data_IF_934536982218
#
_entry.id   IF_934536982218
#
_cell.length_a   1.000
_cell.length_b   1.000
_cell.length_c   1.000
_cell.angle_alpha   90.00
_cell.angle_beta   90.00
_cell.angle_gamma   90.00
#
_symmetry.space_group_name_H-M   'P 1'
#
loop_
_entity.id
_entity.type
_entity.pdbx_description
1 polymer ?
#
# COMPACT_ATOMS: atom_id res chain seq x y z
N UNK A 1 -20.76 -26.31 11.01
CA UNK A 1 -20.72 -24.68 11.42
C UNK A 1 -18.82 -24.13 11.62
N UNK A 2 -19.02 -23.13 11.13
CA UNK A 2 -17.45 -22.90 10.91
C UNK A 2 -17.11 -22.44 12.64
N UNK A 3 -16.10 -23.14 12.84
CA UNK A 3 -15.82 -23.06 14.78
C UNK A 3 -15.14 -21.68 14.58
N UNK A 4 -15.60 -20.62 15.51
CA UNK A 4 -15.11 -19.37 15.58
C UNK A 4 -13.49 -19.52 16.00
N UNK A 5 -13.02 -19.37 14.69
CA UNK A 5 -11.84 -18.81 14.26
C UNK A 5 -11.82 -17.62 15.26
N UNK A 6 -10.61 -17.43 16.42
CA UNK A 6 -10.45 -16.39 17.31
C UNK A 6 -9.77 -14.82 16.39
N UNK A 7 -10.87 -13.84 16.42
CA UNK A 7 -10.81 -12.63 16.07
C UNK A 7 -9.42 -12.04 16.55
N UNK A 8 -8.53 -12.72 17.29
CA UNK A 8 -7.72 -11.80 18.00
C UNK A 8 -6.68 -10.84 16.98
N UNK A 9 -6.88 -9.97 16.49
CA UNK A 9 -5.79 -9.13 16.11
C UNK A 9 -6.13 -9.12 14.44
N UNK A 10 -7.04 -9.72 13.94
CA UNK A 10 -7.16 -9.27 12.01
C UNK A 10 -8.30 -8.12 12.10
N UNK A 11 -7.95 -7.56 10.88
CA UNK A 11 -8.47 -6.73 10.21
C UNK A 11 -8.87 -7.78 8.90
N UNK A 12 -10.11 -8.05 8.66
CA UNK A 12 -10.76 -8.75 7.77
C UNK A 12 -9.75 -10.71 7.27
N UNK A 13 -10.56 -11.19 6.46
CA UNK A 13 -10.11 -12.92 6.56
C UNK A 13 -10.14 -13.16 4.95
N UNK A 14 -9.80 -12.23 4.01
CA UNK A 14 -9.96 -12.48 2.36
C UNK A 14 -8.85 -12.89 2.38
N UNK A 15 -7.97 -14.37 1.99
CA UNK A 15 -7.15 -14.29 1.38
C UNK A 15 -7.04 -14.38 -0.19
N UNK A 16 -6.45 -12.80 -0.85
CA UNK A 16 -6.38 -12.48 -2.51
C UNK A 16 -5.99 -13.51 -2.75
N UNK A 17 -6.56 -14.57 -4.20
CA UNK A 17 -5.94 -15.51 -4.47
C UNK A 17 -4.63 -14.73 -4.94
N UNK A 18 -3.82 -15.75 -5.38
CA UNK A 18 -2.39 -15.30 -6.18
C UNK A 18 -1.43 -16.04 -6.29
N UNK A 19 0.11 -15.87 -7.05
CA UNK A 19 1.49 -16.07 -6.44
C UNK A 19 2.03 -15.90 -6.09
N UNK A 20 2.18 -17.17 -4.77
CA UNK A 20 3.09 -16.82 -3.89
C UNK A 20 4.99 -17.25 -4.17
N UNK A 21 5.42 -16.32 -4.39
CA UNK A 21 6.45 -16.26 -5.08
C UNK A 21 7.71 -17.26 -4.10
N UNK A 22 8.37 -17.72 -4.94
CA UNK A 22 9.19 -18.29 -3.85
C UNK A 22 11.36 -18.41 -3.95
N UNK A 23 11.23 -17.64 -5.52
CA UNK A 23 12.78 -17.45 -5.39
C UNK A 23 12.59 -16.07 -5.67
N UNK A 24 13.93 -15.15 -6.00
CA UNK A 24 14.04 -13.75 -6.53
C UNK A 24 13.73 -13.46 -7.68
N UNK A 25 14.19 -14.53 -8.81
CA UNK A 25 14.21 -15.16 -10.30
C UNK A 25 12.46 -14.85 -10.57
N UNK A 26 11.43 -15.02 -10.02
CA UNK A 26 10.58 -14.92 -9.92
C UNK A 26 9.74 -13.83 -9.63
N UNK A 27 10.48 -12.59 -9.37
CA UNK A 27 9.95 -11.66 -9.59
C UNK A 27 10.02 -11.10 -10.99
N UNK A 28 11.18 -11.90 -12.12
CA UNK A 28 11.00 -11.55 -13.37
C UNK A 28 11.20 -9.83 -13.80
N UNK A 29 12.07 -9.33 -12.76
CA UNK A 29 12.44 -8.02 -13.16
C UNK A 29 13.97 -7.56 -13.16
N UNK A 30 14.08 -7.18 -14.23
CA UNK A 30 15.57 -6.91 -14.74
C UNK A 30 16.35 -6.28 -13.51
N UNK A 31 17.92 -6.31 -13.52
CA UNK A 31 18.33 -5.16 -12.51
C UNK A 31 17.78 -5.48 -10.73
N UNK A 32 17.35 -6.35 -10.46
CA UNK A 32 17.33 -6.51 -9.04
C UNK A 32 18.57 -7.18 -8.46
N UNK A 33 19.00 -5.97 -7.53
CA UNK A 33 20.44 -6.45 -6.97
C UNK A 33 19.81 -6.60 -5.78
N UNK A 34 21.09 -7.35 -4.87
CA UNK A 34 21.14 -7.38 -3.27
C UNK A 34 21.90 -6.26 -3.12
N UNK A 35 21.26 -6.17 -1.46
CA UNK A 35 22.19 -5.57 -0.50
C UNK A 35 21.91 -6.08 0.83
N UNK A 36 23.25 -5.13 2.00
CA UNK A 36 22.82 -5.59 3.38
C UNK A 36 22.39 -4.65 3.88
N UNK A 37 21.45 -5.52 4.84
CA UNK A 37 20.57 -4.55 5.41
C UNK A 37 20.54 -4.89 6.95
N UNK A 38 20.25 -4.16 7.84
CA UNK A 38 20.47 -3.90 9.21
C UNK A 38 19.54 -4.22 10.11
N UNK A 39 19.23 -5.25 11.34
CA UNK A 39 18.17 -5.33 12.35
C UNK A 39 18.21 -4.12 13.04
N UNK A 40 16.74 -3.77 13.25
CA UNK A 40 16.38 -3.06 14.18
C UNK A 40 16.27 -3.29 15.56
N UNK A 41 16.39 -3.46 16.24
CA UNK A 41 16.56 -3.67 17.91
C UNK A 41 15.53 -3.65 18.67
N UNK A 42 15.03 -2.09 18.45
CA UNK A 42 13.53 -1.81 18.93
C UNK A 42 12.04 -2.09 18.25
N UNK A 43 12.20 -2.68 16.94
CA UNK A 43 11.53 -2.80 16.43
C UNK A 43 10.33 -3.81 17.40
N UNK A 44 9.08 -3.86 17.01
CA UNK A 44 7.75 -4.20 17.81
C UNK A 44 6.88 -5.08 16.42
N UNK A 45 6.30 -5.73 16.61
CA UNK A 45 4.85 -5.80 15.79
C UNK A 45 3.47 -5.09 16.74
N UNK A 46 2.77 -4.74 15.32
CA UNK A 46 1.81 -3.63 15.98
C UNK A 46 0.58 -4.17 15.26
N UNK A 47 0.87 -4.80 13.90
CA UNK A 47 -0.43 -5.28 12.82
C UNK A 47 -0.03 -6.93 12.74
N UNK A 48 -0.77 -7.62 12.77
CA UNK A 48 -0.22 -9.42 12.05
C UNK A 48 -1.38 -9.70 11.68
N UNK A 49 -1.61 -10.24 9.95
CA UNK A 49 -2.32 -11.32 9.94
C UNK A 49 -2.25 -12.34 10.00
N UNK A 50 -2.36 -13.16 10.78
CA UNK A 50 -2.44 -14.46 11.69
C UNK A 50 -2.58 -15.19 10.90
N UNK A 51 -4.07 -15.32 10.04
CA UNK A 51 -4.45 -16.50 9.25
C UNK A 51 -3.50 -16.23 8.16
N UNK A 52 -3.37 -14.83 7.46
CA UNK A 52 -2.44 -15.18 6.18
C UNK A 52 -1.51 -15.60 6.39
N UNK A 53 -0.66 -15.09 7.13
CA UNK A 53 0.66 -15.52 7.36
C UNK A 53 0.50 -17.36 7.78
N UNK A 54 0.02 -18.27 8.07
CA UNK A 54 -0.15 -19.34 8.55
C UNK A 54 -1.11 -20.17 6.96
N UNK A 55 -1.44 -19.06 6.23
CA UNK A 55 -2.02 -19.67 4.87
C UNK A 55 -0.60 -19.40 4.01
N UNK A 56 0.17 -18.83 3.89
CA UNK A 56 1.57 -18.54 2.81
C UNK A 56 2.51 -19.09 3.42
N UNK A 57 2.44 -19.09 4.63
CA UNK A 57 3.71 -20.15 5.21
C UNK A 57 3.34 -21.14 6.09
N UNK A 58 3.45 -22.46 5.54
CA UNK A 58 3.05 -23.84 6.11
C UNK A 58 3.83 -24.09 7.23
N UNK A 59 5.16 -23.49 7.65
CA UNK A 59 6.25 -23.39 8.66
C UNK A 59 5.29 -22.69 10.47
N UNK A 60 4.29 -21.83 9.78
CA UNK A 60 3.67 -20.87 10.81
C UNK A 60 2.04 -21.63 11.28
N UNK A 61 1.72 -22.25 10.51
CA UNK A 61 0.59 -23.37 10.88
C UNK A 61 0.44 -23.68 12.58
N UNK A 62 -0.51 -24.31 13.39
CA UNK A 62 -0.27 -24.08 15.18
C UNK A 62 0.49 -25.87 14.71
N UNK A 63 0.07 -27.00 14.23
CA UNK A 63 1.12 -28.28 13.99
C UNK A 63 2.86 -28.34 13.93
N UNK A 64 2.74 -27.16 13.11
CA UNK A 64 4.32 -26.81 12.57
C UNK A 64 4.61 -26.47 13.98
N UNK A 65 4.07 -25.12 14.31
CA UNK A 65 4.67 -24.54 15.40
C UNK A 65 4.56 -25.33 16.95
N UNK A 66 3.68 -26.32 16.77
CA UNK A 66 3.83 -27.21 18.20
C UNK A 66 4.41 -28.43 17.78
N UNK A 67 4.87 -28.85 16.89
CA UNK A 67 6.05 -30.06 16.88
C UNK A 67 7.43 -28.80 17.13
N UNK A 68 7.59 -27.69 16.64
CA UNK A 68 9.04 -26.85 16.87
C UNK A 68 8.71 -26.57 18.52
N UNK A 69 8.09 -26.42 18.78
CA UNK A 69 7.58 -25.89 20.70
C UNK A 69 7.20 -26.74 21.26
N UNK A 70 7.39 -27.63 21.14
CA UNK A 70 6.67 -28.75 22.45
C UNK A 70 5.43 -28.17 23.49
N UNK A 71 6.25 -27.34 23.74
CA UNK A 71 5.53 -26.76 25.21
C UNK A 71 4.09 -25.88 24.61
N UNK A 72 3.71 -25.63 23.49
CA UNK A 72 2.95 -24.97 23.00
C UNK A 72 1.64 -26.34 22.91
N UNK A 73 2.10 -27.17 22.85
CA UNK A 73 0.87 -28.35 22.81
C UNK A 73 -0.12 -28.71 23.94
N UNK A 74 0.64 -28.36 25.23
CA UNK A 74 0.26 -28.67 26.38
C UNK A 74 -1.16 -27.20 26.73
N UNK A 75 -0.90 -25.99 26.22
CA UNK A 75 -2.10 -24.88 26.54
C UNK A 75 -3.34 -25.00 25.28
N UNK A 76 -4.20 -24.98 26.00
CA UNK A 76 -5.26 -24.46 25.63
C UNK A 76 -6.04 -23.53 25.56
N UNK A 77 -7.09 -23.18 24.55
CA UNK A 77 -8.20 -22.16 24.29
C UNK A 77 -7.19 -20.72 24.00
N UNK A 78 -7.45 -19.61 24.87
CA UNK A 78 -6.97 -17.98 24.54
C UNK A 78 -5.36 -18.44 24.55
N UNK A 79 -5.17 -19.19 26.16
CA UNK A 79 -3.50 -18.83 25.92
C UNK A 79 -2.97 -19.66 24.97
N UNK A 80 -3.33 -20.76 24.43
CA UNK A 80 -2.36 -20.92 22.92
C UNK A 80 -2.24 -20.01 21.92
N UNK A 81 -3.36 -19.51 21.54
CA UNK A 81 -3.64 -18.73 20.59
C UNK A 81 -2.44 -17.20 20.90
N UNK A 82 -2.46 -16.94 22.15
CA UNK A 82 -1.89 -15.74 22.41
C UNK A 82 -0.18 -16.40 22.44
N UNK A 83 0.02 -17.38 23.03
CA UNK A 83 1.76 -17.94 22.59
C UNK A 83 1.88 -18.57 20.92
N UNK A 84 0.91 -18.68 20.32
CA UNK A 84 1.23 -19.36 18.56
C UNK A 84 1.06 -17.80 18.57
N UNK A 85 0.77 -17.10 18.37
CA UNK A 85 0.69 -15.16 17.51
C UNK A 85 1.97 -14.83 18.00
N UNK A 86 2.10 -15.13 19.45
CA UNK A 86 3.29 -14.29 20.23
C UNK A 86 4.84 -15.25 19.08
N UNK A 87 4.85 -16.23 18.91
CA UNK A 87 5.71 -17.23 17.68
C UNK A 87 5.59 -16.70 16.23
N UNK A 88 4.63 -16.27 15.91
CA UNK A 88 4.79 -15.48 14.23
C UNK A 88 4.81 -14.43 14.64
N UNK A 89 4.50 -13.57 15.24
CA UNK A 89 5.01 -12.55 15.91
C UNK A 89 6.88 -12.04 15.73
N UNK A 90 7.54 -13.30 16.89
CA UNK A 90 9.04 -13.35 16.67
C UNK A 90 9.54 -13.80 15.33
N UNK A 91 8.59 -14.42 14.72
CA UNK A 91 9.34 -14.90 13.21
C UNK A 91 8.98 -13.93 12.60
N UNK A 92 7.98 -13.00 12.40
CA UNK A 92 7.73 -12.18 11.18
C UNK A 92 8.98 -10.93 11.84
N UNK A 93 9.29 -10.48 13.14
CA UNK A 93 10.22 -9.48 12.92
C UNK A 93 11.70 -10.41 12.91
N UNK A 94 11.69 -11.39 12.98
CA UNK A 94 13.27 -12.07 12.87
C UNK A 94 13.17 -12.31 11.52
N UNK A 95 12.31 -12.33 10.66
CA UNK A 95 13.01 -12.14 8.94
C UNK A 95 12.70 -10.53 8.23
N UNK A 96 11.94 -9.80 9.11
CA UNK A 96 11.37 -8.65 8.45
C UNK A 96 12.03 -7.28 9.09
N UNK A 97 12.21 -7.20 10.36
CA UNK A 97 12.70 -6.08 10.91
C UNK A 97 13.80 -5.65 10.70
N UNK A 98 14.21 -5.21 9.20
CA UNK A 98 15.86 -4.87 9.05
C UNK A 98 15.38 -3.22 8.32
N UNK A 99 16.90 -2.69 8.43
CA UNK A 99 16.48 -0.63 7.76
C UNK A 99 18.06 -1.63 6.75
N UNK A 100 17.91 -0.36 5.44
CA UNK A 100 19.43 -0.55 4.89
C UNK A 100 20.19 0.19 5.20
N UNK A 101 21.43 -0.03 4.63
CA UNK A 101 22.54 0.47 5.10
C UNK A 101 22.89 1.86 5.13
N UNK A 102 22.53 2.67 4.22
CA UNK A 102 21.83 4.04 3.96
C UNK A 102 21.27 4.70 4.59
N UNK A 103 20.28 4.12 5.08
CA UNK A 103 19.05 4.32 6.32
C UNK A 103 19.64 4.71 7.72
N UNK A 104 20.77 3.24 8.02
CA UNK A 104 21.41 3.38 9.62
C UNK A 104 22.06 4.82 9.78
N UNK A 105 23.25 4.55 8.79
CA UNK A 105 24.25 5.20 8.55
C UNK A 105 23.98 6.69 9.07
N UNK A 106 22.96 7.57 9.00
CA UNK A 106 22.58 8.68 9.14
C UNK A 106 21.37 8.85 10.23
N UNK A 107 21.64 10.40 10.47
CA UNK A 107 20.50 10.99 11.01
C UNK A 107 19.76 12.22 10.83
N UNK A 108 19.59 12.70 9.09
CA UNK A 108 19.26 13.68 9.07
C UNK A 108 17.78 13.84 8.73
N UNK A 109 16.95 12.86 8.36
CA UNK A 109 15.87 11.83 7.84
C UNK A 109 15.10 11.10 9.16
N UNK A 110 15.67 11.20 10.22
CA UNK A 110 15.40 10.09 11.80
C UNK A 110 16.25 10.60 12.54
N UNK A 111 15.34 10.07 14.00
CA UNK A 111 16.15 9.98 15.39
C UNK A 111 17.19 8.69 14.87
N UNK A 112 18.17 8.59 15.87
CA UNK A 112 19.15 7.44 15.81
C UNK A 112 18.30 6.02 15.92
N UNK A 113 18.86 5.23 15.04
CA UNK A 113 18.44 4.02 15.14
C UNK A 113 19.19 3.06 16.00
N UNK A 114 18.29 2.02 16.55
CA UNK A 114 18.88 1.44 17.35
C UNK A 114 19.03 0.00 16.84
N UNK A 115 20.18 -0.61 16.17
CA UNK A 115 20.73 -1.20 14.88
C UNK A 115 21.52 -2.41 16.24
N UNK A 116 20.90 -3.17 15.83
CA UNK A 116 21.70 -5.32 16.38
C UNK A 116 22.84 -5.47 15.57
N UNK A 117 23.11 -6.50 16.08
CA UNK A 117 24.38 -6.93 15.52
C UNK A 117 24.13 -7.89 14.09
N UNK A 118 22.90 -8.26 14.33
CA UNK A 118 21.98 -9.20 12.72
C UNK A 118 22.26 -8.80 11.49
N UNK A 119 22.81 -9.23 10.19
CA UNK A 119 22.78 -8.70 9.22
C UNK A 119 22.02 -9.61 8.45
N UNK A 120 21.64 -9.14 7.37
CA UNK A 120 21.16 -10.59 6.07
C UNK A 120 21.09 -9.56 4.83
N UNK A 121 20.55 -10.49 3.66
CA UNK A 121 20.84 -9.78 2.60
C UNK A 121 19.43 -9.81 2.49
N UNK A 122 18.93 -8.73 1.09
CA UNK A 122 17.47 -8.45 0.90
C UNK A 122 18.16 -8.07 -0.54
N UNK A 123 16.36 -7.94 -1.32
CA UNK A 123 16.54 -7.40 -2.58
C UNK A 123 15.95 -5.92 -2.85
N UNK A 124 16.72 -5.40 -3.71
CA UNK A 124 15.80 -4.08 -4.75
C UNK A 124 15.55 -4.31 -5.69
N UNK A 125 13.81 -4.70 -6.09
CA UNK A 125 13.96 -4.16 -7.29
C UNK A 125 14.08 -3.16 -7.88
N UNK A 126 14.28 -2.59 -9.71
CA UNK A 126 14.01 -1.48 -9.96
C UNK A 126 12.89 -0.60 -9.61
N UNK A 127 12.99 0.60 -9.62
CA UNK A 127 11.89 1.27 -8.74
C UNK A 127 11.45 1.14 -7.38
N UNK A 128 11.94 0.09 -6.53
CA UNK A 128 11.77 0.11 -5.38
C UNK A 128 12.48 1.29 -4.28
N UNK A 129 11.96 2.21 -4.83
CA UNK A 129 12.18 3.69 -3.75
C UNK A 129 12.73 3.39 -2.00
N UNK A 130 12.04 2.85 -1.47
CA UNK A 130 11.73 2.48 0.05
C UNK A 130 11.35 1.14 0.34
N UNK A 131 11.55 0.16 -0.29
CA UNK A 131 10.91 -0.84 0.12
C UNK A 131 12.00 -2.66 -0.58
N UNK A 132 12.04 -3.41 -0.05
CA UNK A 132 13.14 -4.85 -0.15
C UNK A 132 12.29 -5.63 -0.05
N UNK A 133 12.90 -7.03 -0.89
CA UNK A 133 12.15 -8.02 -0.95
C UNK A 133 13.06 -8.87 -0.46
N UNK A 134 12.86 -10.00 0.52
CA UNK A 134 13.56 -11.02 2.21
C UNK A 134 13.35 -12.22 1.20
N UNK A 135 14.30 -12.88 0.79
CA UNK A 135 14.17 -14.73 0.40
C UNK A 135 13.86 -15.13 2.09
N UNK A 136 12.75 -16.10 2.50
CA UNK A 136 12.74 -16.49 3.46
C UNK A 136 13.22 -17.94 3.30
N UNK A 137 14.13 -18.52 3.34
CA UNK A 137 14.81 -19.51 3.48
C UNK A 137 14.75 -20.39 5.00
N UNK A 138 13.89 -21.48 4.19
CA UNK A 138 13.71 -22.48 5.32
C UNK A 138 15.52 -23.58 5.45
N UNK A 139 15.55 -23.49 6.97
CA UNK A 139 16.97 -24.08 7.01
C UNK A 139 16.48 -25.23 8.11
N UNK A 140 15.62 -25.09 8.31
CA UNK A 140 15.16 -26.53 9.36
C UNK A 140 14.91 -27.89 8.81
N UNK A 141 15.66 -28.79 8.67
CA UNK A 141 15.74 -29.67 8.19
C UNK A 141 14.81 -30.34 9.42
N UNK A 142 14.13 -31.36 9.50
CA UNK A 142 13.41 -32.78 10.14
C UNK A 142 11.73 -31.92 10.70
N UNK A 143 11.15 -31.05 10.60
CA UNK A 143 10.01 -31.21 10.80
C UNK A 143 9.36 -31.66 9.68
N UNK A 144 9.41 -32.96 9.49
CA UNK A 144 8.79 -33.95 9.14
C UNK A 144 7.30 -34.05 8.42
N UNK A 145 6.53 -32.99 7.65
CA UNK A 145 5.05 -33.29 6.67
C UNK A 145 5.70 -34.50 5.46
N UNK A 146 6.81 -34.80 5.04
CA UNK A 146 7.05 -35.41 4.26
C UNK A 146 8.08 -36.39 4.41
N UNK A 147 8.17 -37.70 3.58
CA UNK A 147 9.05 -39.25 3.91
C UNK A 147 10.64 -38.75 3.71
N UNK A 148 10.94 -37.49 2.90
CA UNK A 148 12.19 -37.12 2.71
C UNK A 148 12.99 -36.10 3.41
N UNK A 149 14.04 -36.92 4.30
CA UNK A 149 14.97 -36.24 5.18
C UNK A 149 15.83 -35.40 4.78
N UNK A 150 15.88 -35.03 3.44
CA UNK A 150 17.13 -34.45 2.71
C UNK A 150 16.54 -33.10 1.95
N UNK A 151 15.40 -32.97 2.15
CA UNK A 151 14.79 -31.47 1.46
C UNK A 151 14.02 -30.79 2.71
N UNK A 152 14.32 -29.74 2.61
CA UNK A 152 13.64 -28.73 3.77
C UNK A 152 12.07 -29.05 3.38
N UNK A 153 11.41 -28.88 4.81
CA UNK A 153 10.30 -29.08 5.64
C UNK A 153 9.58 -27.89 4.61
N UNK A 154 9.80 -26.97 4.25
CA UNK A 154 9.06 -26.31 3.42
C UNK A 154 9.57 -25.22 2.11
N UNK A 155 9.04 -25.03 1.29
CA UNK A 155 9.64 -24.64 0.20
C UNK A 155 9.78 -23.06 0.79
N UNK A 156 11.19 -22.55 -0.07
CA UNK A 156 11.36 -20.67 -0.21
C UNK A 156 10.03 -19.87 -0.56
N UNK A 157 10.33 -18.65 0.33
CA UNK A 157 9.07 -17.76 -0.13
C UNK A 157 9.66 -16.16 -0.02
N UNK A 158 9.04 -15.18 -0.72
CA UNK A 158 9.39 -13.94 -0.61
C UNK A 158 8.55 -13.17 -0.01
N UNK A 159 8.29 -12.01 0.38
CA UNK A 159 8.04 -10.95 1.63
C UNK A 159 8.95 -9.90 1.25
N UNK A 160 7.85 -8.99 0.82
CA UNK A 160 7.85 -7.54 0.49
C UNK A 160 7.63 -6.57 1.26
N UNK A 161 8.71 -5.66 1.88
CA UNK A 161 9.22 -4.87 2.74
C UNK A 161 8.86 -3.61 2.84
N UNK A 162 7.90 -2.80 2.91
CA UNK A 162 8.20 -0.97 2.34
C UNK A 162 8.67 -0.43 3.62
N UNK A 163 9.32 0.58 4.13
CA UNK A 163 9.70 1.67 4.90
C UNK A 163 11.15 0.94 5.31
N UNK A 164 12.14 0.26 4.28
CA UNK A 164 13.46 -0.10 4.86
C UNK A 164 14.60 0.94 4.18
N UNK A 165 13.75 2.05 4.15
CA UNK A 165 15.09 2.66 3.30
C UNK A 165 15.54 2.79 1.90
N UNK A 166 16.03 3.93 1.72
CA UNK A 166 16.85 4.55 0.71
C UNK A 166 17.38 2.97 0.34
N UNK A 167 17.78 2.98 -1.23
CA UNK A 167 19.19 2.23 -1.60
C UNK A 167 19.98 2.36 -1.28
N UNK A 168 21.27 1.41 -1.78
CA UNK A 168 22.96 1.67 -1.23
C UNK A 168 23.14 3.13 -2.14
N UNK A 169 24.31 3.65 -1.34
CA UNK A 169 24.74 4.82 -2.01
C UNK A 169 24.06 6.27 -1.94
N UNK A 170 22.46 6.01 -1.81
CA UNK A 170 21.54 7.15 -1.71
C UNK A 170 21.92 7.86 -0.78
N UNK A 171 22.02 9.35 -0.17
CA UNK A 171 21.72 9.68 0.66
C UNK A 171 20.84 9.87 1.18
N UNK A 172 19.51 9.68 1.95
CA UNK A 172 18.59 10.09 2.54
C UNK A 172 18.07 11.49 2.91
N UNK A 173 17.18 12.16 2.14
CA UNK A 173 17.16 13.67 2.04
C UNK A 173 15.59 14.08 2.92
N UNK A 174 15.46 15.04 3.23
CA UNK A 174 14.06 15.79 3.33
C UNK A 174 13.36 15.91 1.83
N UNK A 175 12.31 14.84 1.57
CA UNK A 175 11.44 14.98 0.25
C UNK A 175 10.24 13.82 -0.18
N UNK A 176 9.75 14.09 -0.87
CA UNK A 176 8.60 13.56 -0.85
C UNK A 176 9.19 12.01 -1.45
N UNK A 177 9.44 10.82 -0.83
CA UNK A 177 9.52 9.34 -1.09
C UNK A 177 11.30 9.44 -0.57
N UNK A 178 11.85 10.54 -0.76
CA UNK A 178 13.60 10.61 -1.12
C UNK A 178 13.91 10.21 0.62
N UNK A 179 13.24 10.31 1.64
CA UNK A 179 13.46 9.70 3.17
C UNK A 179 13.73 8.28 3.93
N UNK A 180 13.45 7.29 2.39
CA UNK A 180 13.75 6.23 2.74
C UNK A 180 12.48 6.02 3.90
N UNK A 181 12.07 6.96 4.73
CA UNK A 181 11.39 6.50 6.21
C UNK A 181 9.85 5.53 5.92
N UNK A 182 9.13 5.37 6.09
CA UNK A 182 8.03 4.61 6.03
C UNK A 182 7.02 5.35 7.64
N UNK A 183 6.19 6.39 7.43
CA UNK A 183 5.46 6.64 8.71
C UNK A 183 4.51 6.13 9.41
N UNK A 184 4.08 5.32 10.88
CA UNK A 184 3.50 4.08 11.38
C UNK A 184 2.00 4.83 10.99
N UNK A 185 2.11 5.93 11.36
CA UNK A 185 0.56 6.59 10.81
C UNK A 185 0.43 6.49 9.38
N UNK A 186 0.87 6.46 8.36
CA UNK A 186 0.68 6.02 7.23
C UNK A 186 0.76 4.41 6.74
N UNK A 187 0.96 3.60 7.68
CA UNK A 187 1.00 2.12 7.64
C UNK A 187 -0.32 1.85 8.18
N UNK A 188 -1.32 2.57 9.08
CA UNK A 188 -2.40 2.39 9.09
C UNK A 188 -2.96 3.04 8.42
N UNK A 189 -3.37 4.29 7.40
CA UNK A 189 -3.95 4.69 6.59
C UNK A 189 -3.78 3.71 5.89
N UNK A 190 -2.55 2.97 4.63
CA UNK A 190 -2.67 1.95 3.93
C UNK A 190 -3.60 0.60 4.32
N UNK A 191 -3.27 0.49 5.70
CA UNK A 191 -4.55 -1.02 6.03
C UNK A 191 -6.12 -0.35 6.01
N UNK A 192 -5.92 0.40 6.43
CA UNK A 192 -8.01 0.90 6.17
C UNK A 192 -8.45 0.97 5.19
N UNK A 193 -7.21 1.83 3.92
CA UNK A 193 -8.01 2.02 3.10
C UNK A 193 -7.47 0.13 1.81
N UNK A 194 -6.70 -0.37 2.36
CA UNK A 194 -6.84 -1.54 1.56
C UNK A 194 -7.80 -2.51 2.04
N UNK A 195 -8.21 -2.50 3.04
CA UNK A 195 -9.52 -3.60 3.89
C UNK A 195 -10.26 -2.63 3.43
N UNK A 196 -11.00 -1.28 3.04
CA UNK A 196 -12.12 -0.58 2.34
C UNK A 196 -11.93 -1.03 0.90
N UNK A 197 -11.27 -1.08 0.14
CA UNK A 197 -11.11 -1.24 -1.39
C UNK A 197 -11.35 -2.61 -1.23
N UNK A 198 -10.87 -3.77 -0.06
CA UNK A 198 -11.24 -5.48 -0.05
C UNK A 198 -12.97 -5.60 0.19
N UNK A 199 -13.74 -4.85 1.15
CA UNK A 199 -14.94 -4.58 1.25
C UNK A 199 -15.97 -3.76 0.03
N UNK A 200 -14.95 -2.85 -0.96
CA UNK A 200 -15.53 -2.57 -1.88
C UNK A 200 -15.92 -3.43 -3.62
N UNK A 201 -14.54 -4.72 -3.49
CA UNK A 201 -14.56 -5.26 -4.28
C UNK A 201 -15.36 -6.49 -4.02
N UNK A 202 -15.65 -6.99 -2.66
CA UNK A 202 -16.60 -7.64 -2.38
C UNK A 202 -17.94 -7.73 -2.88
N UNK A 203 -18.58 -6.63 -2.14
CA UNK A 203 -19.75 -6.14 -2.23
C UNK A 203 -19.99 -5.54 -3.69
N UNK A 204 -19.02 -4.66 -4.48
CA UNK A 204 -19.62 -5.15 -6.40
C UNK A 204 -19.46 -6.39 -6.56
N UNK A 205 -19.47 -7.60 -6.46
CA UNK A 205 -18.96 -8.79 -6.67
C UNK A 205 -18.02 -8.61 -7.99
N UNK A 206 -16.31 -8.10 -7.19
CA UNK A 206 -15.96 -7.94 -9.04
C UNK A 206 -14.70 -9.07 -8.46
N UNK A 207 -13.88 -9.40 -9.88
CA UNK A 207 -13.02 -10.01 -9.30
C UNK A 207 -11.68 -9.05 -9.20
N UNK A 208 -11.34 -8.28 -8.71
CA UNK A 208 -10.40 -7.14 -8.30
C UNK A 208 -10.18 -7.32 -6.89
N UNK A 209 -8.60 -7.50 -6.25
CA UNK A 209 -8.34 -7.66 -4.86
C UNK A 209 -7.38 -6.60 -4.66
N UNK A 210 -6.77 -6.61 -3.69
CA UNK A 210 -5.72 -5.88 -2.85
C UNK A 210 -4.61 -6.71 -2.31
N UNK A 211 -3.47 -6.40 -2.59
CA UNK A 211 -2.26 -6.91 -2.15
C UNK A 211 -2.04 -7.43 -0.74
N UNK A 212 -2.01 -8.55 -0.03
CA UNK A 212 -2.46 -8.99 1.15
C UNK A 212 -0.95 -8.32 1.76
N UNK A 213 -1.24 -7.32 3.14
CA UNK A 213 -0.81 -7.06 4.16
C UNK A 213 -0.40 -7.84 5.06
N UNK A 214 0.63 -8.79 5.41
CA UNK A 214 0.89 -9.59 6.30
C UNK A 214 1.40 -9.28 7.90
N UNK A 215 1.89 -7.64 7.96
CA UNK A 215 1.77 -6.77 9.05
C UNK A 215 2.18 -5.65 9.08
N UNK A 216 2.44 -4.98 10.39
CA UNK A 216 2.80 -3.66 10.64
C UNK A 216 3.91 -3.83 11.61
N UNK A 217 4.85 -2.95 11.36
CA UNK A 217 5.90 -2.82 12.47
C UNK A 217 6.62 -1.47 13.17
N UNK A 218 6.27 -1.22 14.51
CA UNK A 218 7.08 -0.23 15.03
C UNK A 218 7.93 -0.40 14.84
N UNK A 219 8.78 0.53 14.62
CA UNK A 219 10.77 0.30 14.37
C UNK A 219 11.56 0.77 15.52
N UNK A 220 10.70 1.85 16.19
CA UNK A 220 11.21 1.98 17.35
C UNK A 220 11.98 3.33 17.76
N UNK A 221 12.29 4.36 16.25
CA UNK A 221 12.50 5.13 15.86
C UNK A 221 11.66 6.20 15.25
N UNK A 222 11.48 7.55 15.16
CA UNK A 222 11.03 8.63 14.31
C UNK A 222 11.57 8.91 12.91
N UNK A 223 11.01 9.33 12.24
CA UNK A 223 11.41 9.67 11.08
C UNK A 223 11.43 11.38 11.47
N UNK A 224 12.54 12.42 11.12
CA UNK A 224 12.31 13.80 11.38
C UNK A 224 12.46 14.35 9.72
N UNK A 225 11.27 14.93 10.07
CA UNK A 225 10.73 16.14 8.55
C UNK A 225 11.51 17.56 8.60
N UNK A 226 11.66 18.25 7.25
CA UNK A 226 12.28 19.28 7.51
C UNK A 226 12.20 20.09 8.42
N UNK A 227 10.81 20.38 9.19
CA UNK A 227 10.25 21.70 9.95
C UNK A 227 10.85 20.75 11.29
N UNK A 228 11.59 19.60 11.48
CA UNK A 228 12.21 19.16 13.09
C UNK A 228 10.84 18.67 13.47
N UNK A 229 9.78 17.95 12.91
CA UNK A 229 8.88 17.20 13.38
C UNK A 229 9.23 15.80 13.37
N UNK A 230 8.48 14.80 14.45
CA UNK A 230 9.34 13.59 14.43
C UNK A 230 7.91 12.80 14.20
N UNK A 231 7.68 11.50 13.89
CA UNK A 231 6.75 10.95 12.87
C UNK A 231 7.17 9.28 13.94
N UNK A 232 6.90 8.49 14.44
CA UNK A 232 6.92 6.89 14.68
C UNK A 232 7.27 6.38 13.01
N UNK A 233 8.60 5.51 12.97
CA UNK A 233 8.71 5.39 11.83
C UNK A 233 8.60 3.71 11.72
N UNK A 234 7.62 2.97 10.87
CA UNK A 234 7.14 1.91 10.55
C UNK A 234 7.86 1.07 9.64
N UNK A 235 7.89 -0.19 9.52
CA UNK A 235 7.66 -1.09 8.18
C UNK A 235 6.30 -1.63 8.10
N UNK A 236 6.29 -1.60 6.75
CA UNK A 236 4.60 -2.65 6.19
C UNK A 236 4.88 -3.71 5.59
N UNK A 237 4.89 -4.87 6.08
CA UNK A 237 5.18 -6.18 5.65
C UNK A 237 3.99 -6.76 4.76
N UNK A 238 4.29 -6.86 3.33
CA UNK A 238 3.49 -7.55 2.73
C UNK A 238 3.60 -8.62 1.87
N UNK A 239 2.96 -9.56 0.77
CA UNK A 239 3.01 -10.35 -0.20
C UNK A 239 4.19 -10.05 -1.34
N UNK A 240 4.97 -10.69 -1.22
CA UNK A 240 6.00 -10.17 -2.36
C UNK A 240 5.24 -10.25 -3.71
N UNK A 241 4.88 -9.45 -4.95
CA UNK A 241 4.52 -9.74 -5.95
C UNK A 241 5.40 -8.97 -7.18
N UNK A 242 5.27 -9.35 -8.43
CA UNK A 242 5.77 -9.12 -9.78
C UNK A 242 4.96 -7.34 -10.15
N UNK A 243 5.80 -6.06 -10.36
CA UNK A 243 5.21 -5.11 -10.72
C UNK A 243 5.14 -5.34 -12.20
N UNK A 244 4.24 -4.74 -13.13
CA UNK A 244 4.05 -4.09 -14.56
C UNK A 244 5.43 -4.30 -14.88
N UNK A 245 6.11 -4.23 -16.43
CA UNK A 245 7.37 -4.54 -16.81
C UNK A 245 7.38 -3.28 -17.15
N UNK A 246 6.57 -2.70 -17.65
CA UNK A 246 6.74 -1.07 -18.23
C UNK A 246 7.03 -0.08 -16.61
N UNK A 247 7.89 0.57 -16.77
CA UNK A 247 8.00 1.71 -15.75
C UNK A 247 7.05 2.56 -15.30
N UNK A 248 6.55 2.39 -14.18
CA UNK A 248 5.77 3.27 -13.27
C UNK A 248 4.32 2.88 -13.52
N UNK A 249 3.56 2.16 -14.04
CA UNK A 249 2.55 1.28 -14.00
C UNK A 249 1.88 1.64 -14.52
N UNK A 250 2.31 2.36 -16.19
CA UNK A 250 1.43 3.27 -17.27
C UNK A 250 1.45 2.08 -18.44
N UNK A 251 0.92 1.63 -18.78
CA UNK A 251 0.62 0.99 -20.24
C UNK A 251 0.76 1.93 -21.48
N UNK A 252 0.74 1.04 -22.18
CA UNK A 252 0.89 1.07 -23.64
C UNK A 252 -0.63 1.55 -24.19
N UNK A 253 -1.22 2.35 -25.03
CA UNK A 253 -2.49 3.03 -25.16
C UNK A 253 -3.07 1.69 -26.38
N UNK A 254 -4.83 1.48 -25.74
CA UNK A 254 -5.64 0.23 -26.03
C UNK A 254 -5.04 -0.84 -25.70
N UNK A 255 -4.01 -0.96 -24.56
CA UNK A 255 -3.82 -2.34 -23.96
C UNK A 255 -4.49 -2.75 -23.01
N UNK A 256 -4.95 -4.12 -22.16
CA UNK A 256 -5.55 -4.70 -21.27
C UNK A 256 -5.40 -3.38 -19.82
N UNK A 257 -4.36 -3.14 -19.65
CA UNK A 257 -3.76 -2.47 -18.37
C UNK A 257 -4.23 -1.09 -18.54
N UNK A 258 -4.30 0.01 -19.37
CA UNK A 258 -5.17 0.40 -19.79
C UNK A 258 -6.38 0.31 -18.88
N UNK A 259 -7.45 -0.01 -20.13
CA UNK A 259 -8.57 -0.70 -20.05
C UNK A 259 -9.21 -1.26 -18.31
N UNK A 260 -8.61 -2.03 -17.65
CA UNK A 260 -8.76 -2.74 -16.50
C UNK A 260 -8.54 -1.08 -15.60
N UNK A 261 -7.53 -0.56 -15.50
CA UNK A 261 -7.41 1.03 -14.79
C UNK A 261 -8.41 1.82 -14.95
N UNK A 262 -9.11 1.96 -16.13
CA UNK A 262 -10.42 2.88 -16.70
C UNK A 262 -11.49 2.18 -15.70
N UNK A 263 -11.75 0.81 -15.81
CA UNK A 263 -12.41 -0.29 -14.79
C UNK A 263 -12.65 0.37 -13.51
N UNK A 264 -11.47 -0.04 -12.86
CA UNK A 264 -11.68 -0.16 -11.82
C UNK A 264 -11.55 1.51 -10.67
N UNK A 265 -11.32 2.75 -11.94
CA UNK A 265 -11.70 4.02 -11.50
C UNK A 265 -12.90 4.18 -11.80
N UNK A 266 -13.43 3.70 -12.44
CA UNK A 266 -14.98 3.80 -13.00
C UNK A 266 -16.05 2.82 -11.25
N UNK A 267 -15.36 1.63 -11.07
CA UNK A 267 -16.21 0.98 -10.39
C UNK A 267 -15.77 2.14 -8.74
N UNK A 268 -14.90 2.46 -8.58
CA UNK A 268 -13.94 3.49 -7.58
C UNK A 268 -15.24 4.44 -7.36
N UNK A 269 -15.11 5.60 -8.34
CA UNK A 269 -16.31 6.61 -8.34
C UNK A 269 -17.65 6.02 -7.61
N UNK A 270 -18.20 5.13 -8.25
CA UNK A 270 -19.54 4.80 -7.83
C UNK A 270 -19.41 4.99 -6.32
N UNK A 271 -18.24 4.46 -5.49
CA UNK A 271 -18.29 4.24 -4.35
C UNK A 271 -17.95 5.92 -3.30
N UNK A 272 -17.53 6.62 -4.22
CA UNK A 272 -17.09 7.78 -4.25
C UNK A 272 -15.96 7.79 -3.61
N UNK A 273 -14.81 7.19 -4.15
CA UNK A 273 -13.49 6.80 -4.12
C UNK A 273 -12.75 7.17 -5.26
N UNK A 274 -11.30 7.47 -5.13
CA UNK A 274 -10.55 7.84 -6.10
C UNK A 274 -9.15 7.66 -5.76
N UNK A 275 -8.69 7.01 -7.08
CA UNK A 275 -7.23 7.11 -7.32
C UNK A 275 -6.30 8.61 -7.54
N UNK A 276 -7.49 9.18 -7.47
CA UNK A 276 -6.54 10.60 -8.96
C UNK A 276 -5.90 11.62 -7.34
N UNK A 277 -4.82 12.12 -7.55
CA UNK A 277 -3.92 13.03 -6.55
C UNK A 277 -3.82 14.15 -7.27
N UNK A 278 -3.61 15.20 -7.17
CA UNK A 278 -3.14 16.44 -7.76
C UNK A 278 -1.50 16.39 -8.61
N UNK A 279 -0.72 15.17 -8.07
CA UNK A 279 0.50 14.75 -8.54
C UNK A 279 0.05 14.16 -10.29
N UNK A 280 -1.52 13.27 -10.53
CA UNK A 280 -1.65 12.71 -11.40
C UNK A 280 -2.45 13.90 -12.48
N UNK A 281 -2.35 14.90 -12.08
CA UNK A 281 -3.76 15.99 -12.87
C UNK A 281 -3.34 16.66 -13.49
N UNK A 282 -3.69 17.05 -14.85
CA UNK A 282 -3.33 17.59 -16.25
C UNK A 282 -4.21 18.60 -16.31
N UNK A 283 -4.01 19.92 -16.21
CA UNK A 283 -4.09 21.10 -16.36
C UNK A 283 -3.76 22.21 -17.56
N UNK A 284 -4.67 22.54 -18.09
CA UNK A 284 -4.73 23.38 -19.11
C UNK A 284 -5.33 24.79 -19.47
N UNK A 285 -4.90 25.44 -19.74
CA UNK A 285 -5.27 26.99 -19.96
C UNK A 285 -4.77 27.75 -20.67
N UNK A 286 -5.48 28.98 -21.39
CA UNK A 286 -5.14 30.20 -22.06
C UNK A 286 -4.37 31.35 -21.55
N UNK A 287 -2.98 31.53 -21.57
CA UNK A 287 -2.77 33.00 -21.52
C UNK A 287 -2.17 33.71 -22.43
N UNK A 288 -2.46 34.72 -22.76
CA UNK A 288 -1.95 35.92 -23.87
C UNK A 288 -1.90 34.68 -24.89
N UNK A 289 -3.27 34.45 -25.07
CA UNK A 289 -3.39 33.76 -26.54
C UNK A 289 -2.28 32.19 -26.42
N UNK A 290 -1.52 32.24 -25.96
CA UNK A 290 -0.77 30.92 -25.60
C UNK A 290 -1.18 29.75 -24.68
N UNK A 291 -1.59 28.79 -25.23
CA UNK A 291 -1.60 27.40 -24.43
C UNK A 291 -0.33 26.98 -23.30
N UNK A 292 -0.80 27.03 -22.08
CA UNK A 292 -0.41 26.86 -20.74
C UNK A 292 -0.76 25.38 -20.26
N UNK A 293 0.29 24.57 -19.79
CA UNK A 293 -0.27 23.47 -19.45
C UNK A 293 0.89 22.63 -18.21
N UNK A 294 -0.05 22.41 -17.52
CA UNK A 294 0.73 21.79 -16.06
C UNK A 294 0.21 20.47 -15.80
N UNK A 295 1.32 19.53 -15.48
CA UNK A 295 1.24 18.29 -14.47
C UNK A 295 1.75 17.54 -13.36
N UNK A 296 0.68 17.63 -12.70
CA UNK A 296 1.03 17.81 -11.21
C UNK A 296 1.40 19.37 -10.78
N UNK A 297 2.60 19.82 -10.20
CA UNK A 297 2.59 20.57 -10.33
C UNK A 297 3.66 21.64 -10.84
N UNK A 298 4.13 20.69 -12.26
CA UNK A 298 5.09 21.47 -12.84
C UNK A 298 4.41 21.62 -14.23
N UNK A 299 4.70 23.20 -14.49
CA UNK A 299 4.46 23.55 -15.91
C UNK A 299 5.15 22.96 -16.84
N UNK A 300 4.57 22.83 -18.36
CA UNK A 300 5.63 21.81 -19.11
C UNK A 300 5.46 23.37 -20.20
N UNK A 301 6.65 23.65 -20.22
CA UNK A 301 6.99 24.52 -21.55
C UNK A 301 7.61 24.13 -22.76
N UNK A 302 7.59 23.30 -23.11
CA UNK A 302 8.71 21.89 -23.71
C UNK A 302 7.59 22.16 -25.18
N UNK A 303 6.40 21.86 -25.59
CA UNK A 303 5.51 21.67 -26.37
C UNK A 303 6.12 22.55 -27.89
N UNK A 304 6.29 22.26 -28.79
CA UNK A 304 5.72 23.16 -29.87
C UNK A 304 4.48 23.59 -30.65
N UNK A 305 3.81 23.83 -31.45
CA UNK A 305 2.76 24.34 -31.55
C UNK A 305 2.17 23.39 -32.31
N UNK A 306 2.66 22.39 -32.99
CA UNK A 306 1.96 21.62 -33.57
C UNK A 306 1.63 20.77 -32.08
N UNK A 307 2.50 20.32 -31.25
CA UNK A 307 2.06 19.73 -30.30
C UNK A 307 0.94 20.36 -28.98
N UNK A 308 0.68 21.44 -29.55
CA UNK A 308 -0.22 22.70 -28.33
C UNK A 308 -1.32 22.11 -29.52
N UNK A 309 -1.50 22.49 -30.39
CA UNK A 309 -3.10 22.21 -31.30
C UNK A 309 -3.35 20.95 -31.32
N UNK A 310 -2.44 19.65 -30.91
CA UNK A 310 -3.08 18.56 -30.82
C UNK A 310 -3.71 18.57 -29.51
N UNK A 311 -3.44 18.60 -27.80
CA UNK A 311 -3.06 18.97 -26.86
C UNK A 311 -5.02 19.57 -26.89
N UNK A 312 -5.20 20.71 -27.40
CA UNK A 312 -6.47 21.51 -27.73
C UNK A 312 -7.30 20.55 -28.23
N UNK A 313 -6.87 19.96 -29.38
CA UNK A 313 -7.93 18.74 -29.58
C UNK A 313 -8.42 17.95 -28.81
N UNK A 314 -7.40 17.32 -28.62
CA UNK A 314 -7.46 15.63 -27.48
C UNK A 314 -8.29 16.55 -25.99
N UNK A 315 -7.62 17.26 -25.78
CA UNK A 315 -8.51 17.79 -24.70
C UNK A 315 -10.24 18.41 -24.76
N UNK A 316 -10.49 18.77 -26.51
CA UNK A 316 -11.74 19.88 -26.70
C UNK A 316 -11.51 21.11 -26.06
N UNK A 317 -10.19 21.50 -25.95
CA UNK A 317 -10.31 23.10 -25.23
C UNK A 317 -10.49 24.11 -26.09
N UNK A 318 -11.23 25.05 -25.69
CA UNK A 318 -11.86 26.20 -26.72
C UNK A 318 -11.52 27.60 -25.91
N UNK A 319 -10.88 28.60 -27.00
CA UNK A 319 -10.94 30.04 -25.98
C UNK A 319 -11.99 30.46 -25.51
N UNK A 320 -12.02 30.65 -23.83
CA UNK A 320 -13.25 31.28 -23.26
C UNK A 320 -13.37 30.08 -22.25
N UNK A 321 -13.17 29.20 -22.51
CA UNK A 321 -13.22 28.16 -21.32
C UNK A 321 -12.58 28.41 -20.14
N UNK A 322 -11.60 28.98 -20.08
CA UNK A 322 -10.96 28.57 -18.23
C UNK A 322 -10.18 27.89 -18.50
N UNK A 323 -9.45 27.66 -17.01
CA UNK A 323 -8.84 26.52 -17.07
C UNK A 323 -9.21 24.90 -17.06
N UNK A 324 -8.86 24.20 -17.94
CA UNK A 324 -9.28 23.10 -17.66
C UNK A 324 -8.63 21.84 -16.91
N UNK A 325 -9.34 21.09 -15.83
CA UNK A 325 -8.73 20.33 -15.39
C UNK A 325 -8.85 18.74 -15.31
N UNK A 326 -8.00 17.92 -15.62
CA UNK A 326 -8.42 16.42 -15.98
C UNK A 326 -7.30 15.38 -14.97
N UNK A 327 -8.27 14.91 -14.51
CA UNK A 327 -8.44 14.09 -13.39
C UNK A 327 -7.37 12.49 -13.54
N UNK A 328 -6.38 12.34 -13.68
CA UNK A 328 -5.58 11.10 -14.35
C UNK A 328 -5.32 10.41 -13.20
N UNK A 329 -5.79 9.08 -13.74
CA UNK A 329 -5.67 7.62 -12.98
C UNK A 329 -4.29 7.14 -12.41
N UNK A 330 -4.37 6.94 -10.83
CA UNK A 330 -3.10 6.87 -10.61
C UNK A 330 -3.11 5.25 -9.47
N UNK A 331 -3.81 4.40 -10.59
CA UNK A 331 -3.93 3.03 -10.03
C UNK A 331 -2.62 2.16 -10.11
N UNK A 332 -1.89 1.77 -9.27
CA UNK A 332 -0.97 0.79 -8.97
C UNK A 332 -1.29 -1.09 -8.64
N UNK A 333 -1.04 -1.66 -9.27
CA UNK A 333 -1.19 -2.96 -9.37
C UNK A 333 -0.06 -4.00 -9.60
N UNK A 334 -0.57 -5.11 -9.26
CA UNK A 334 0.49 -6.29 -10.10
C UNK A 334 0.84 -6.81 -11.20
N UNK A 335 1.27 -7.45 -11.80
CA UNK A 335 1.42 -8.13 -13.11
C UNK A 335 0.46 -8.39 -13.94
N UNK A 336 -0.01 -9.27 -12.85
CA UNK A 336 -1.70 -10.46 -13.46
C UNK A 336 -2.24 -9.44 -13.56
N UNK A 337 -2.86 -9.16 -14.45
CA UNK A 337 -4.49 -8.64 -14.93
C UNK A 337 -4.98 -8.76 -15.73
N UNK A 338 -6.42 -9.01 -16.24
CA UNK A 338 -7.12 -9.85 -17.08
C UNK A 338 -8.21 -8.65 -17.37
N UNK A 339 -9.07 -8.84 -18.63
CA UNK A 339 -9.75 -8.62 -18.86
C UNK A 339 -10.91 -9.42 -19.72
N UNK A 340 -11.83 -8.57 -19.03
CA UNK A 340 -13.42 -10.11 -19.15
C UNK A 340 -13.44 -11.01 -18.23
N UNK A 341 -13.68 -11.39 -16.70
CA UNK A 341 -13.80 -9.74 -15.87
C UNK A 341 -12.77 -8.76 -15.97
N UNK A 342 -12.86 -7.78 -15.75
CA UNK A 342 -11.84 -7.39 -15.03
C UNK A 342 -11.26 -8.05 -13.82
N UNK A 343 -9.71 -7.95 -14.30
CA UNK A 343 -8.53 -8.47 -12.75
C UNK A 343 -7.45 -7.61 -12.75
N UNK A 344 -7.54 -7.47 -11.37
CA UNK A 344 -5.98 -6.91 -11.02
C UNK A 344 -6.01 -7.49 -9.75
N UNK A 345 -4.81 -6.86 -9.01
CA UNK A 345 -4.33 -7.08 -7.60
C UNK A 345 -3.78 -5.82 -7.24
N UNK A 346 -4.31 -4.82 -6.54
CA UNK A 346 -3.98 -3.32 -6.35
C UNK A 346 -3.06 -3.36 -5.43
N UNK A 347 -2.16 -2.28 -5.32
CA UNK A 347 -1.08 -1.83 -4.25
C UNK A 347 -1.05 -0.47 -4.30
N UNK A 348 -0.06 -0.50 -3.28
CA UNK A 348 0.26 1.14 -2.28
C UNK A 348 -1.15 2.14 -2.86
N UNK A 349 -1.68 1.69 -1.81
CA UNK A 349 -3.32 2.60 -1.28
C UNK A 349 -2.79 3.76 -1.03
N UNK A 350 -1.81 4.62 -0.69
CA UNK A 350 -1.48 6.16 -0.17
C UNK A 350 -2.26 7.30 -1.03
N UNK A 351 -2.97 6.88 -2.08
CA UNK A 351 -3.24 8.24 -2.98
C UNK A 351 -4.76 8.04 -2.72
N UNK A 352 -5.30 7.00 -2.39
CA UNK A 352 -6.74 7.25 -2.61
C UNK A 352 -7.47 7.76 -1.79
N UNK A 353 -8.43 8.45 -1.84
CA UNK A 353 -9.12 9.68 -1.22
C UNK A 353 -10.48 9.34 -1.71
N UNK A 354 -11.59 10.09 -0.98
CA UNK A 354 -12.88 9.94 -1.08
C UNK A 354 -13.28 11.70 -2.08
N UNK A 355 -14.43 11.63 -2.76
CA UNK A 355 -14.78 12.56 -3.21
C UNK A 355 -16.39 12.60 -2.99
N UNK A 356 -17.13 13.89 -2.44
CA UNK A 356 -18.10 14.08 -2.83
C UNK A 356 -19.01 14.20 -4.15
N UNK A 357 -18.51 14.76 -5.29
CA UNK A 357 -19.03 14.79 -6.35
C UNK A 357 -17.16 14.75 -7.11
N UNK A 358 -17.79 14.38 -8.35
CA UNK A 358 -16.86 14.51 -9.40
C UNK A 358 -16.73 15.31 -10.57
N UNK A 359 -16.36 16.13 -10.83
CA UNK A 359 -16.36 17.66 -11.57
C UNK A 359 -15.83 17.83 -12.86
N UNK A 360 -14.69 17.16 -12.82
CA UNK A 360 -13.75 17.22 -13.47
C UNK A 360 -13.61 15.96 -14.76
N UNK A 361 -13.30 16.05 -16.03
CA UNK A 361 -13.05 14.98 -16.43
C UNK A 361 -12.06 13.64 -16.68
N UNK A 362 -12.44 12.43 -16.33
CA UNK A 362 -11.47 11.42 -16.28
C UNK A 362 -10.09 10.83 -17.14
N UNK A 363 -8.77 10.93 -16.41
CA UNK A 363 -7.78 11.11 -18.10
C UNK A 363 -6.98 9.57 -17.42
N UNK A 364 -7.26 8.89 -18.49
CA UNK A 364 -6.32 7.32 -18.62
C UNK A 364 -4.99 7.91 -18.84
N UNK A 365 -4.19 7.58 -17.59
CA UNK A 365 -2.68 7.64 -18.46
C UNK A 365 -1.95 7.03 -18.55
N UNK A 366 -0.96 6.96 -20.00
CA UNK A 366 -0.48 5.57 -21.07
C UNK A 366 0.78 6.48 -21.15
N UNK A 367 1.81 5.33 -21.23
CA UNK A 367 3.33 5.32 -21.49
C UNK A 367 3.76 6.15 -23.08
N UNK A 368 2.79 5.78 -23.86
CA UNK A 368 3.17 5.87 -25.51
C UNK A 368 2.99 6.74 -26.53
N UNK A 369 1.60 7.93 -25.56
CA UNK A 369 1.60 9.10 -25.91
C UNK A 369 1.92 10.77 -25.34
N UNK A 370 2.16 11.42 -26.40
CA UNK A 370 1.62 13.44 -25.72
C UNK A 370 1.37 13.06 -24.25
N UNK A 371 1.66 13.98 -22.80
CA UNK A 371 1.10 14.03 -21.91
C UNK A 371 0.84 12.83 -21.28
N UNK A 372 0.91 11.84 -21.55
CA UNK A 372 0.47 10.52 -21.51
C UNK A 372 -0.63 10.37 -21.52
N UNK A 373 -1.50 11.08 -22.56
CA UNK A 373 -3.29 11.00 -22.66
C UNK A 373 -3.61 9.94 -23.64
N UNK A 374 -3.80 8.90 -22.81
CA UNK A 374 -4.85 7.79 -23.15
C UNK A 374 -6.13 7.92 -23.45
N UNK A 375 -6.48 9.12 -23.00
CA UNK A 375 -8.41 9.47 -23.56
C UNK A 375 -8.83 10.33 -22.56
N UNK A 376 -9.86 11.01 -22.63
CA UNK A 376 -10.56 11.33 -21.56
C UNK A 376 -12.35 11.19 -21.52
N UNK A 377 -12.71 10.69 -20.23
CA UNK A 377 -14.16 10.50 -20.26
C UNK A 377 -15.01 11.55 -19.91
N UNK A 378 -15.15 12.49 -20.33
CA UNK A 378 -15.95 14.29 -20.33
C UNK A 378 -17.21 13.90 -19.11
N UNK A 379 -16.98 14.67 -18.30
CA UNK A 379 -18.10 15.27 -17.32
C UNK A 379 -19.72 14.72 -17.91
N UNK A 380 -20.18 15.34 -19.44
CA UNK A 380 -21.25 15.08 -20.20
C UNK A 380 -21.27 13.82 -20.91
N UNK A 381 -20.08 12.76 -20.89
CA UNK A 381 -20.19 11.74 -21.54
C UNK A 381 -21.00 11.02 -20.37
N UNK A 382 -21.95 10.14 -21.53
CA UNK A 382 -23.18 9.14 -20.67
C UNK A 382 -22.29 7.60 -19.84
N UNK A 383 -20.91 7.32 -19.77
CA UNK A 383 -20.24 6.44 -19.20
C UNK A 383 -19.46 7.68 -17.86
N UNK A 384 -19.65 8.93 -17.76
CA UNK A 384 -19.09 9.29 -16.64
C UNK A 384 -19.96 8.78 -15.54
N UNK A 385 -18.70 8.35 -14.49
CA UNK A 385 -19.46 7.88 -13.67
C UNK A 385 -19.32 9.19 -12.40
N UNK A 386 -20.91 8.74 -11.64
CA UNK A 386 -20.68 10.00 -10.25
C UNK A 386 -21.10 8.96 -9.36
N UNK A 387 -21.00 9.54 -8.47
CA UNK A 387 -20.68 8.24 -6.95
C UNK A 387 -22.55 8.39 -6.77
N UNK A 388 -22.72 6.84 -6.58
CA UNK A 388 -24.22 6.66 -5.68
C UNK A 388 -24.14 6.80 -5.12
N UNK A 389 -25.50 7.44 -4.59
CA UNK A 389 -25.93 8.29 -2.93
C UNK A 389 -25.87 7.18 -1.82
N UNK A 390 -26.32 5.74 -2.46
CA UNK A 390 -26.82 4.51 -1.87
C UNK A 390 -25.28 3.94 -1.35
N UNK A 391 -24.35 3.82 -2.28
CA UNK A 391 -23.00 3.01 -2.04
C UNK A 391 -21.93 3.97 -1.50
N UNK A 392 -21.67 5.45 -1.72
CA UNK A 392 -20.40 5.89 -1.53
C UNK A 392 -20.42 6.30 -0.17
N UNK A 393 -18.77 5.96 0.01
CA UNK A 393 -18.12 6.62 1.51
C UNK A 393 -18.35 7.38 1.59
N UNK A 394 -18.69 7.24 3.35
CA UNK A 394 -18.99 8.92 4.05
C UNK A 394 -17.85 9.75 3.99
N UNK A 395 -18.05 10.85 3.04
CA UNK A 395 -16.65 11.57 2.52
C UNK A 395 -15.96 12.44 3.95
N UNK A 396 -16.93 12.81 4.46
CA UNK A 396 -16.96 13.30 6.09
C UNK A 396 -16.24 12.55 7.16
N UNK A 397 -16.18 11.50 7.04
CA UNK A 397 -15.04 10.33 7.61
C UNK A 397 -13.77 10.10 7.06
N UNK A 398 -13.52 10.17 6.04
CA UNK A 398 -12.06 10.13 4.85
C UNK A 398 -11.37 11.41 5.03
N UNK A 399 -12.47 12.40 4.34
CA UNK A 399 -11.48 13.66 3.86
C UNK A 399 -12.17 14.76 4.40
N UNK A 400 -13.38 14.80 5.50
CA UNK A 400 -13.66 15.54 6.33
C UNK A 400 -12.53 16.65 7.10
N UNK A 401 -12.68 17.53 7.46
CA UNK A 401 -11.56 18.36 8.37
C UNK A 401 -11.99 18.01 9.97
N UNK A 402 -11.15 18.43 10.94
CA UNK A 402 -11.37 18.52 12.23
C UNK A 402 -11.41 17.33 12.95
N UNK A 403 -12.01 16.90 14.10
CA UNK A 403 -11.56 16.37 15.04
C UNK A 403 -12.57 14.55 14.83
N UNK A 404 -11.54 13.46 15.15
CA UNK A 404 -12.21 12.23 15.38
C UNK A 404 -11.63 11.41 16.26
N UNK A 405 -12.80 11.11 16.82
CA UNK A 405 -12.47 10.50 18.50
C UNK A 405 -11.08 11.02 18.89
N UNK A 406 -11.57 12.57 19.42
CA UNK A 406 -10.50 13.11 19.99
C UNK A 406 -8.88 13.54 19.63
N UNK A 407 -8.75 13.07 18.22
CA UNK A 407 -7.44 13.23 17.21
C UNK A 407 -8.14 14.53 16.34
N UNK A 408 -6.99 15.30 16.13
CA UNK A 408 -7.12 16.46 15.13
C UNK A 408 -5.52 17.22 15.43
N UNK A 409 -5.17 17.09 14.11
CA UNK A 409 -3.76 17.57 13.23
C UNK A 409 -3.98 18.92 13.06
N UNK A 410 -5.23 19.48 13.53
CA UNK A 410 -5.35 20.92 12.84
C UNK A 410 -5.74 21.18 11.28
N UNK A 411 -5.48 22.50 10.65
CA UNK A 411 -6.24 22.44 9.34
C UNK A 411 -5.43 22.41 8.86
N UNK A 412 -6.10 21.38 7.78
CA UNK A 412 -5.61 21.29 6.22
C UNK A 412 -4.99 19.63 6.26
N UNK A 413 -5.40 19.30 7.66
CA UNK A 413 -5.22 17.12 7.52
C UNK A 413 -6.63 16.93 7.53
N UNK A 414 -6.69 15.54 6.55
CA UNK A 414 -8.16 14.89 6.84
C UNK A 414 -8.52 14.25 8.04
N UNK A 415 -9.23 13.86 8.21
CA UNK A 415 -9.46 13.30 9.55
C UNK A 415 -9.16 11.50 9.38
N UNK A 416 -9.24 11.01 8.38
CA UNK A 416 -8.47 9.30 8.62
C UNK A 416 -6.68 9.96 8.55
N UNK A 417 -6.56 10.83 8.20
CA UNK A 417 -5.02 11.24 8.53
C UNK A 417 -4.79 11.57 9.85
N UNK A 418 -5.99 12.81 10.21
CA UNK A 418 -5.71 13.02 11.89
C UNK A 418 -5.82 11.45 12.96
N UNK A 419 -6.79 10.71 12.79
CA UNK A 419 -6.80 9.14 13.34
C UNK A 419 -5.55 8.51 13.48
N UNK A 420 -4.95 8.14 12.10
CA UNK A 420 -3.95 7.38 11.74
C UNK A 420 -2.81 7.91 12.77
N UNK A 421 -2.74 9.18 12.47
CA UNK A 421 -1.24 9.84 13.05
C UNK A 421 -1.48 10.10 14.88
N UNK A 422 -2.28 10.00 15.31
CA UNK A 422 -2.92 10.23 16.51
C UNK A 422 -2.29 8.75 17.16
N UNK A 423 -3.38 7.82 16.45
CA UNK A 423 -2.99 6.49 17.24
C UNK A 423 -1.62 6.22 16.93
N UNK A 424 -0.93 6.34 15.92
CA UNK A 424 0.48 6.36 15.93
C UNK A 424 0.99 6.53 17.06
N UNK A 425 0.98 7.99 17.09
CA UNK A 425 1.41 8.51 18.65
C UNK A 425 1.06 7.75 19.91
N UNK A 426 -0.31 7.70 20.24
CA UNK A 426 -0.66 7.20 21.58
C UNK A 426 -0.24 5.82 21.59
N UNK A 427 -0.01 5.27 20.57
CA UNK A 427 0.44 3.19 20.72
C UNK A 427 2.40 3.59 20.72
N UNK A 428 3.32 4.43 20.46
CA UNK A 428 4.29 5.06 20.72
C UNK A 428 4.91 5.47 22.09
N UNK A 429 3.44 6.15 22.64
CA UNK A 429 3.55 6.76 23.91
C UNK A 429 3.33 5.40 24.93
N UNK A 430 2.86 4.11 24.74
CA UNK A 430 2.29 3.54 25.39
C UNK A 430 1.12 3.80 26.51
N UNK A 431 0.30 4.62 25.65
CA UNK A 431 -0.95 5.19 25.84
C UNK A 431 -2.18 4.98 25.48
N UNK A 432 -1.87 3.29 24.82
CA UNK A 432 -2.89 2.82 24.01
C UNK A 432 -2.15 1.33 23.56
N UNK A 433 -3.02 0.13 24.03
CA UNK A 433 -2.30 -1.12 23.82
C UNK A 433 -2.62 -1.44 22.61
N UNK A 434 -1.85 -2.77 21.99
CA UNK A 434 -2.26 -3.21 20.54
C UNK A 434 -3.52 -3.86 20.58
N UNK A 435 -4.33 -4.38 21.44
CA UNK A 435 -5.39 -4.69 21.11
C UNK A 435 -6.85 -3.65 21.51
N UNK A 436 -6.52 -2.37 21.50
CA UNK A 436 -7.51 -0.96 21.82
C UNK A 436 -7.20 -0.57 20.42
N UNK A 437 -5.81 -0.54 19.61
CA UNK A 437 -5.69 0.12 18.52
C UNK A 437 -6.41 -0.48 17.34
N UNK A 438 -5.87 -2.06 17.46
CA UNK A 438 -6.75 -2.79 16.18
C UNK A 438 -8.11 -2.79 16.31
N UNK A 439 -9.09 -2.77 17.68
CA UNK A 439 -10.24 -2.11 17.56
C UNK A 439 -11.02 -1.34 17.43
N UNK A 440 -9.71 -0.17 17.55
CA UNK A 440 -10.72 1.46 16.91
C UNK A 440 -10.09 1.30 15.42
N UNK A 441 -9.00 0.73 14.84
CA UNK A 441 -9.21 0.57 13.22
C UNK A 441 -10.29 -0.09 12.72
N UNK A 442 -10.46 -0.92 13.66
CA UNK A 442 -11.52 -1.80 13.08
C UNK A 442 -13.00 -1.31 13.19
N UNK A 443 -13.34 -0.44 14.46
CA UNK A 443 -14.64 0.43 14.28
C UNK A 443 -14.56 1.44 13.21
N UNK A 444 -13.92 1.66 12.79
CA UNK A 444 -13.32 2.94 11.85
C UNK A 444 -13.78 2.36 10.66
N UNK A 445 -13.40 1.34 10.45
CA UNK A 445 -13.52 0.72 9.10
C UNK A 445 -15.08 0.13 8.96
N UNK A 446 -15.42 -0.54 10.13
CA UNK A 446 -17.00 -0.66 10.33
C UNK A 446 -17.79 0.43 9.66
N UNK A 447 -17.18 1.76 10.66
CA UNK A 447 -18.29 2.83 10.29
C UNK A 447 -18.21 3.49 9.01
N UNK A 448 -17.19 3.12 8.13
CA UNK A 448 -16.63 3.99 6.73
C UNK A 448 -17.91 2.57 6.06
N UNK A 449 -18.06 1.77 6.28
CA UNK A 449 -19.09 0.32 5.35
C UNK A 449 -20.16 0.21 6.15
N UNK A 450 -20.63 0.91 6.46
CA UNK A 450 -21.81 0.20 7.41
C UNK A 450 -22.96 0.40 6.79
N UNK A 451 -23.03 0.74 5.66
CA UNK A 451 -23.93 0.51 4.86
C UNK A 451 -23.97 -0.10 3.48
N UNK A 452 -22.82 -0.59 3.62
CA UNK A 452 -22.29 -1.40 2.46
C UNK A 452 -22.56 -3.03 3.36
N UNK A 453 -24.16 -3.56 3.02
CA UNK A 453 -24.82 -5.06 3.54
C UNK A 453 -24.63 -5.80 2.87
N UNK A 454 -23.88 -7.23 3.00
CA UNK A 454 -23.53 -8.32 1.75
C UNK A 454 -24.63 -8.60 1.51
#
# INVERSE_FOLDING_TARGET
MPKHTSKIYNIGEDFAPGPILRAIEELDQDGVFPETVFRVASARIVYANYPLLRHDFPQLQDLALEKKFPRLAALKGISKQKAIAQKIDEWLLCHTAFVSQSQASQSVVNTPIPIGNERVTAYRPPGYGRALVFSIEETEKGLLLGDDREKPAFENRLIDVKGTGVAPYIKPVNGTHSNGVYRLGWAFFELIIQELLQRIFRHSKSALQTLPIYGIIDLGFDEKSANMQTRPAALMVRRAHRRPKASGGLYPYGSTGQYVQLEIEQLLRKYGITSVNEASTVKIWKEDGQLRIRYGDQDIYAFNEVEKAEIEKVSNYKDGMGELSFEGINIQHTREIGLNPAQATLVDFQSYTSKESFDNPVLSLISDKLLRWGGAVMTEHPGFVRPSPELKIPFHLLYGTGNIWGYNLGEGHFKLDSLCYGLAQDFRANKMTREMLLATLQAYLNALTAHLTD
#
